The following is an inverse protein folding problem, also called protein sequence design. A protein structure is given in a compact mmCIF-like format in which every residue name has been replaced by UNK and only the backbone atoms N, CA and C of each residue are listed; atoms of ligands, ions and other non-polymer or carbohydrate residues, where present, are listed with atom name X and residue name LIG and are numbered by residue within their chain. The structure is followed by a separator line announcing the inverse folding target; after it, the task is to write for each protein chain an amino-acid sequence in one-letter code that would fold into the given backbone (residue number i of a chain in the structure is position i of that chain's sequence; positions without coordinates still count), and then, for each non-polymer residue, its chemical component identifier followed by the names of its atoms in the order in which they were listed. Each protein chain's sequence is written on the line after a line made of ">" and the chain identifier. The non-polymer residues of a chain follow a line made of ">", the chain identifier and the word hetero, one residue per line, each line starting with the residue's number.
data_IF_520660031980
#
_entry.id   IF_520660031980
#
_cell.length_a   1.000
_cell.length_b   1.000
_cell.length_c   1.000
_cell.angle_alpha   90.00
_cell.angle_beta   90.00
_cell.angle_gamma   90.00
#
_symmetry.space_group_name_H-M   'P 1'
#
loop_
_entity.id
_entity.type
_entity.pdbx_description
1 polymer ?
#
# COMPACT_ATOMS: atom_id res chain seq x y z
N UNK A 1 -4.98 0.95 12.85
CA UNK A 1 -3.63 0.68 12.93
C UNK A 1 -2.63 1.29 14.07
N UNK A 2 -2.21 0.01 14.85
CA UNK A 2 -1.70 0.07 16.02
C UNK A 2 0.01 0.39 15.89
N UNK A 3 0.42 -0.42 14.40
CA UNK A 3 2.11 -0.35 13.86
C UNK A 3 1.57 -0.20 12.25
N UNK A 4 3.17 -0.25 11.92
CA UNK A 4 2.87 -0.74 10.18
C UNK A 4 2.94 -2.18 10.14
N UNK A 5 2.36 -2.49 9.03
CA UNK A 5 2.39 -3.76 8.91
C UNK A 5 2.98 -4.09 7.93
N UNK A 6 3.85 -5.17 7.68
CA UNK A 6 5.01 -5.58 6.67
C UNK A 6 4.71 -6.25 5.81
N UNK A 7 4.87 -6.33 4.54
CA UNK A 7 4.02 -6.76 3.06
C UNK A 7 4.64 -8.23 2.98
N UNK A 8 4.28 -9.10 3.76
CA UNK A 8 4.44 -10.46 3.83
C UNK A 8 3.27 -11.10 3.81
N UNK A 9 2.84 -12.46 3.66
CA UNK A 9 2.03 -13.64 3.72
C UNK A 9 1.71 -14.04 2.12
N UNK A 10 0.81 -14.13 1.68
CA UNK A 10 0.61 -15.42 1.04
C UNK A 10 0.62 -14.63 -0.65
N UNK A 11 1.34 -15.36 -1.69
CA UNK A 11 1.63 -14.82 -3.17
C UNK A 11 0.12 -13.24 -3.00
N UNK A 12 -0.76 -13.68 -2.82
CA UNK A 12 -1.69 -13.03 -3.62
C UNK A 12 -2.12 -11.20 -2.77
N UNK A 13 -1.78 -11.34 -1.58
CA UNK A 13 -1.20 -10.51 -0.94
C UNK A 13 0.31 -9.70 -0.70
N UNK A 14 1.28 -10.41 -1.54
CA UNK A 14 2.19 -10.29 -1.85
C UNK A 14 2.27 -8.95 -2.94
N UNK A 15 1.56 -10.05 -3.74
CA UNK A 15 1.21 -9.25 -5.48
C UNK A 15 0.58 -7.66 -5.22
N UNK A 16 -0.59 -8.14 -3.99
CA UNK A 16 -1.55 -6.37 -3.58
C UNK A 16 -0.40 -5.49 -3.29
N UNK A 17 0.80 -6.06 -2.33
CA UNK A 17 1.47 -5.15 -1.84
C UNK A 17 2.35 -4.30 -3.08
N UNK A 18 2.91 -5.02 -3.38
CA UNK A 18 3.63 -4.76 -5.43
C UNK A 18 2.49 -3.99 -5.81
N UNK A 19 1.33 -4.01 -6.51
CA UNK A 19 0.61 -3.26 -6.87
C UNK A 19 -0.22 -1.63 -6.18
N UNK A 20 0.29 -1.99 -4.97
CA UNK A 20 0.27 -0.80 -4.10
C UNK A 20 1.45 0.30 -4.44
N UNK A 21 2.97 -0.17 -4.25
CA UNK A 21 4.44 0.26 -4.71
C UNK A 21 4.06 0.98 -5.88
N UNK A 22 3.74 0.18 -7.25
CA UNK A 22 3.21 0.39 -8.41
C UNK A 22 2.38 1.58 -8.48
N UNK A 23 1.38 1.86 -7.79
CA UNK A 23 0.39 2.64 -7.95
C UNK A 23 1.10 4.10 -7.24
N UNK A 24 1.85 3.98 -6.15
CA UNK A 24 2.19 5.02 -5.54
C UNK A 24 3.70 5.62 -6.49
N UNK A 25 4.29 4.62 -7.18
CA UNK A 25 5.03 5.28 -8.19
C UNK A 25 4.74 6.16 -9.17
N UNK A 26 3.51 5.68 -9.88
CA UNK A 26 2.43 6.34 -11.17
C UNK A 26 2.29 7.69 -10.06
N UNK A 27 1.61 7.71 -8.65
CA UNK A 27 1.33 8.87 -8.39
C UNK A 27 1.95 10.43 -8.50
N UNK A 28 3.36 9.49 -7.99
CA UNK A 28 4.59 10.52 -7.70
C UNK A 28 5.15 11.26 -9.05
N UNK A 29 4.72 10.10 -10.54
CA UNK A 29 4.97 10.89 -11.45
C UNK A 29 3.77 11.99 -12.45
N UNK A 30 2.84 11.68 -11.86
CA UNK A 30 1.30 12.13 -12.18
C UNK A 30 1.63 13.38 -11.82
N UNK A 31 2.43 13.54 -10.06
CA UNK A 31 1.82 14.98 -9.72
C UNK A 31 3.74 15.58 -9.66
N UNK A 32 4.31 14.87 -10.51
CA UNK A 32 5.44 15.75 -11.49
C UNK A 32 5.34 16.23 -12.86
N UNK A 33 4.13 15.81 -13.17
CA UNK A 33 3.46 16.28 -14.52
C UNK A 33 2.34 16.74 -13.99
N UNK A 34 2.10 17.38 -13.10
CA UNK A 34 0.42 17.95 -12.67
C UNK A 34 -0.10 18.46 -13.72
N UNK A 35 0.39 19.67 -13.93
CA UNK A 35 0.27 20.53 -15.26
C UNK A 35 -0.71 19.77 -16.46
N UNK A 36 0.19 18.48 -17.00
CA UNK A 36 -0.55 17.96 -17.98
C UNK A 36 -1.12 16.82 -17.79
N UNK A 37 -1.40 16.47 -16.20
CA UNK A 37 -2.20 15.68 -15.85
C UNK A 37 -4.07 16.07 -15.41
N UNK A 38 -4.67 15.25 -15.49
CA UNK A 38 -5.81 16.24 -14.39
C UNK A 38 -6.01 15.52 -13.27
N UNK A 39 -6.24 16.37 -11.88
CA UNK A 39 -6.17 17.10 -10.86
C UNK A 39 -6.69 15.41 -10.29
N UNK A 40 -8.05 14.63 -11.33
CA UNK A 40 -8.48 13.89 -10.83
C UNK A 40 -7.99 12.11 -10.50
N UNK A 41 -7.25 12.65 -11.86
CA UNK A 41 -6.05 11.15 -11.94
C UNK A 41 -4.95 10.76 -10.54
N UNK A 42 -4.63 12.10 -10.49
CA UNK A 42 -3.83 12.50 -8.78
C UNK A 42 -4.87 11.90 -7.52
N UNK A 43 -5.43 12.62 -7.62
CA UNK A 43 -6.96 11.42 -6.59
C UNK A 43 -6.93 10.09 -6.91
N UNK A 44 -7.49 9.75 -7.82
CA UNK A 44 -7.55 8.45 -7.99
C UNK A 44 -6.30 6.92 -7.77
N UNK A 45 -5.33 7.99 -8.25
CA UNK A 45 -3.90 7.05 -7.43
C UNK A 45 -4.02 6.73 -6.43
N UNK A 46 -3.92 7.83 -5.79
CA UNK A 46 -3.66 8.07 -4.34
C UNK A 46 -5.03 6.77 -3.15
N UNK A 47 -6.14 7.08 -3.35
CA UNK A 47 -7.20 6.16 -3.16
C UNK A 47 -6.91 4.63 -3.48
N UNK A 48 -6.44 4.99 -4.94
CA UNK A 48 -6.03 3.46 -5.20
C UNK A 48 -5.30 2.43 -4.32
N UNK A 49 -4.46 3.10 -4.26
CA UNK A 49 -3.02 2.72 -3.54
C UNK A 49 -3.35 2.28 -1.91
N UNK A 50 -4.64 3.09 -1.49
CA UNK A 50 -5.22 2.82 -0.17
C UNK A 50 -5.89 1.39 -0.43
N UNK A 51 -6.75 1.06 -1.42
CA UNK A 51 -7.67 -0.02 -1.93
C UNK A 51 -6.72 -1.47 -1.89
N UNK A 52 -5.70 -0.69 -2.30
CA UNK A 52 -4.58 -1.82 -2.71
C UNK A 52 -4.33 -2.42 -1.31
N UNK A 53 -4.38 -1.13 -0.23
CA UNK A 53 -3.79 -1.93 1.03
C UNK A 53 -4.95 -2.24 1.91
N UNK A 54 -6.29 -1.76 2.13
CA UNK A 54 -7.19 -2.61 2.44
C UNK A 54 -7.70 -3.72 2.32
N UNK A 55 -7.72 -4.37 0.72
CA UNK A 55 -7.55 -5.30 0.08
C UNK A 55 -6.50 -6.38 0.37
N UNK A 56 -5.25 -6.23 0.16
CA UNK A 56 -4.12 -6.87 0.98
C UNK A 56 -4.80 -7.28 2.58
N UNK A 57 -5.14 -6.50 3.62
CA UNK A 57 -5.55 -7.14 4.95
C UNK A 57 -6.99 -7.61 4.66
N UNK A 58 -7.98 -7.56 3.81
CA UNK A 58 -9.01 -8.30 3.91
C UNK A 58 -8.65 -9.40 3.15
N UNK A 59 -7.96 -10.01 2.16
CA UNK A 59 -7.82 -11.38 1.54
C UNK A 59 -6.92 -12.00 2.19
N UNK A 60 -5.76 -11.06 3.61
CA UNK A 60 -5.36 -11.94 4.38
C UNK A 60 -6.62 -12.32 5.54
N UNK A 61 -6.95 -11.61 5.77
CA UNK A 61 -8.30 -12.41 6.89
C UNK A 61 -9.49 -13.35 6.40
N UNK A 62 -9.43 -13.25 5.04
CA UNK A 62 -10.10 -14.24 4.64
C UNK A 62 -9.35 -15.70 3.91
N UNK A 63 -8.04 -15.20 3.87
CA UNK A 63 -7.51 -16.89 3.41
C UNK A 63 -6.93 -16.92 4.79
N UNK A 64 -7.44 -16.84 6.08
CA UNK A 64 -6.48 -17.27 7.48
C UNK A 64 -5.27 -16.87 7.71
N UNK A 65 -4.79 -16.17 7.02
CA UNK A 65 -3.19 -15.50 7.26
C UNK A 65 -3.14 -14.76 8.53
N UNK A 66 -1.98 -14.05 9.30
CA UNK A 66 -2.05 -13.06 9.91
C UNK A 66 -0.97 -12.18 9.83
N UNK A 67 -1.32 -10.49 10.00
CA UNK A 67 -0.79 -9.58 9.61
C UNK A 67 0.62 -9.50 10.95
N UNK A 68 1.71 -9.46 9.99
CA UNK A 68 2.96 -9.52 10.39
C UNK A 68 2.97 -7.87 10.82
N UNK A 69 2.98 -7.48 12.21
CA UNK A 69 3.00 -6.02 12.62
C UNK A 69 5.26 -6.24 12.56
N UNK A 70 5.29 -4.58 12.03
CA UNK A 70 6.63 -3.65 12.23
C UNK A 70 7.10 -4.00 13.77
N UNK A 71 7.82 -4.27 14.41
CA UNK A 71 8.75 -4.09 15.72
C UNK A 71 9.86 -3.49 15.63
N UNK A 72 10.39 -2.03 16.28
CA UNK A 72 11.14 -1.41 16.13
C UNK A 72 12.76 -2.08 16.89
N UNK A 73 13.54 -2.38 16.26
CA UNK A 73 14.60 -2.69 16.87
C UNK A 73 15.29 -2.14 18.16
N UNK A 74 14.79 -0.36 18.32
CA UNK A 74 15.51 -0.24 20.00
C UNK A 74 14.85 1.10 20.05
N UNK A 75 15.05 1.56 20.83
CA UNK A 75 14.12 2.60 21.77
C UNK A 75 15.27 4.07 21.13
N UNK A 76 14.98 4.84 20.47
CA UNK A 76 16.05 6.34 20.39
C UNK A 76 16.25 6.48 21.98
N UNK A 77 17.36 6.23 22.05
CA UNK A 77 18.08 7.31 22.65
C UNK A 77 18.28 8.76 22.61
#
# INVERSE_FOLDING_TARGET
>A
LSSFILPTGSPSVAHLHLARTIVRRAEREACAMREEVRLEVISYLNRLSDHCFVLSRWLTLKTGGEETLWTPLGKRK
#
